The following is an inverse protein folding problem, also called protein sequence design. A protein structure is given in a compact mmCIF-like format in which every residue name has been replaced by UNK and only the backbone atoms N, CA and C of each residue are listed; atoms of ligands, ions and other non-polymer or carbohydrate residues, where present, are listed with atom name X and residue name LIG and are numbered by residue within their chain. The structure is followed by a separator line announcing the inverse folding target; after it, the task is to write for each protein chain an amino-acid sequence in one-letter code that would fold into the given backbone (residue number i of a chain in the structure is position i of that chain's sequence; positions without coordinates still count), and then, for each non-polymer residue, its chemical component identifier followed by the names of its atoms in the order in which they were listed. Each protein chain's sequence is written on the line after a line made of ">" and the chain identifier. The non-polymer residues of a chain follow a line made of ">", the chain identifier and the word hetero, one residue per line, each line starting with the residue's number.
data_IF_112140702561
#
_entry.id   IF_112140702561
#
_cell.length_a   1.000
_cell.length_b   1.000
_cell.length_c   1.000
_cell.angle_alpha   90.00
_cell.angle_beta   90.00
_cell.angle_gamma   90.00
#
_symmetry.space_group_name_H-M   'P 1'
#
loop_
_entity.id
_entity.type
_entity.pdbx_description
1 polymer ?
#
# COMPACT_ATOMS: atom_id res chain seq x y z
N UNK A 1 -9.68 11.60 5.62
CA UNK A 1 -8.46 10.06 6.00
C UNK A 1 -8.21 9.50 4.20
N UNK A 2 -7.88 10.14 3.40
CA UNK A 2 -7.23 9.74 2.20
C UNK A 2 -7.17 8.00 2.16
N UNK A 3 -7.65 7.62 0.95
CA UNK A 3 -7.92 6.12 0.57
C UNK A 3 -6.77 5.53 0.43
N UNK A 4 -5.75 4.35 0.51
CA UNK A 4 -4.63 4.03 0.33
C UNK A 4 -4.46 3.55 -1.22
N UNK A 5 -5.89 3.17 -1.69
CA UNK A 5 -6.31 2.64 -3.18
C UNK A 5 -6.11 3.68 -4.06
N UNK A 6 -6.60 5.23 -3.89
CA UNK A 6 -5.80 6.75 -4.23
C UNK A 6 -5.21 7.04 -4.49
N UNK A 7 -3.97 6.89 -3.23
CA UNK A 7 -2.55 6.91 -3.24
C UNK A 7 -1.58 6.26 -3.90
N UNK A 8 -2.01 4.85 -4.08
CA UNK A 8 -1.53 4.04 -4.98
C UNK A 8 -1.62 3.89 -6.42
N UNK A 9 -3.23 4.54 -6.97
CA UNK A 9 -3.02 4.57 -8.31
C UNK A 9 -3.22 5.61 -8.57
N UNK A 10 -3.11 6.61 -7.95
CA UNK A 10 -2.84 8.70 -8.39
C UNK A 10 -1.54 8.81 -7.85
N UNK A 11 -0.57 8.59 -7.52
CA UNK A 11 0.59 8.67 -6.65
C UNK A 11 1.19 10.23 -7.50
N UNK A 12 0.84 10.07 -8.59
CA UNK A 12 2.07 11.32 -9.32
C UNK A 12 0.71 12.49 -9.77
N UNK A 13 -0.30 12.02 -9.43
CA UNK A 13 -1.51 13.36 -9.28
C UNK A 13 -1.07 14.25 -7.95
N UNK A 14 -1.14 12.96 -7.11
CA UNK A 14 -0.89 13.52 -5.54
C UNK A 14 -0.08 14.19 -4.93
N UNK A 15 1.48 14.02 -5.89
CA UNK A 15 2.86 14.29 -5.67
C UNK A 15 2.43 16.15 -6.39
N UNK A 16 1.43 16.38 -7.35
CA UNK A 16 1.39 17.66 -7.78
C UNK A 16 0.58 18.20 -7.10
N UNK A 17 -0.41 17.81 -6.33
CA UNK A 17 -1.04 18.28 -5.71
C UNK A 17 -0.58 18.60 -4.27
N UNK A 18 0.00 18.13 -3.79
CA UNK A 18 0.89 18.48 -2.38
C UNK A 18 1.55 19.24 -2.65
N UNK A 19 2.68 19.13 -3.73
CA UNK A 19 3.43 20.44 -3.93
C UNK A 19 3.19 21.51 -4.56
N UNK A 20 1.75 21.87 -5.16
CA UNK A 20 1.21 22.81 -5.02
C UNK A 20 1.14 23.66 -3.97
N UNK A 21 0.11 22.30 -2.60
CA UNK A 21 0.14 23.03 -1.40
C UNK A 21 0.78 23.14 -0.57
N UNK A 22 2.21 22.83 -0.61
CA UNK A 22 3.80 23.23 -0.23
C UNK A 22 3.84 22.30 0.77
N UNK A 23 3.04 21.24 0.60
CA UNK A 23 3.04 19.79 1.76
C UNK A 23 3.79 18.94 1.18
N UNK A 24 4.95 18.25 2.14
CA UNK A 24 5.56 17.28 1.49
C UNK A 24 5.01 15.97 2.96
N UNK A 25 4.89 15.63 1.41
CA UNK A 25 3.95 13.68 1.85
C UNK A 25 4.61 12.86 1.43
N UNK A 26 5.07 11.96 2.25
CA UNK A 26 5.92 10.82 1.60
C UNK A 26 5.12 9.42 1.33
N UNK A 27 4.73 9.95 -0.09
CA UNK A 27 3.94 9.32 -0.81
C UNK A 27 4.71 7.84 -1.25
N UNK A 28 5.94 7.99 -2.11
CA UNK A 28 6.82 6.73 -2.32
C UNK A 28 6.82 5.94 -1.32
N UNK A 29 7.71 5.85 0.34
CA UNK A 29 7.55 5.86 1.41
C UNK A 29 5.96 4.72 1.53
N UNK A 30 4.37 5.13 1.39
CA UNK A 30 3.43 4.92 1.73
C UNK A 30 2.99 3.98 0.70
N UNK A 31 3.51 3.79 -0.35
CA UNK A 31 3.24 3.29 -1.99
C UNK A 31 4.17 1.66 -1.65
N UNK A 32 5.71 2.04 -1.18
CA UNK A 32 6.36 0.74 -0.41
C UNK A 32 5.89 0.24 0.57
N UNK A 33 5.18 0.72 1.33
CA UNK A 33 4.67 0.07 3.16
C UNK A 33 3.25 -0.66 2.17
N UNK A 34 2.50 0.06 1.66
CA UNK A 34 1.54 -0.61 1.04
C UNK A 34 2.13 -1.99 0.17
N UNK A 35 2.89 -1.75 -0.48
CA UNK A 35 2.82 -2.89 -1.23
C UNK A 35 3.96 -4.47 -1.07
N UNK A 36 4.66 -4.18 0.49
CA UNK A 36 5.29 -4.96 1.33
C UNK A 36 4.19 -5.59 2.23
N UNK A 37 2.90 -4.61 2.95
CA UNK A 37 2.08 -5.18 3.77
C UNK A 37 1.03 -6.17 2.73
N UNK A 38 1.32 -6.20 1.60
CA UNK A 38 -0.19 -6.89 0.58
C UNK A 38 0.76 -7.80 0.29
N UNK A 39 2.38 -7.96 0.15
CA UNK A 39 3.17 -9.32 -0.32
C UNK A 39 2.60 -10.10 1.53
N UNK A 40 2.87 -9.86 2.31
CA UNK A 40 2.66 -10.54 3.72
C UNK A 40 1.49 -10.99 4.05
N UNK A 41 0.59 -9.94 3.78
CA UNK A 41 -0.91 -10.67 3.60
C UNK A 41 -1.56 -11.67 2.67
N UNK A 42 -0.34 -11.72 1.73
CA UNK A 42 -0.77 -13.05 0.66
C UNK A 42 0.26 -14.39 0.90
N UNK A 43 1.45 -14.30 1.81
CA UNK A 43 2.14 -15.18 2.71
C UNK A 43 1.14 -15.47 3.26
N UNK A 44 0.53 -14.88 4.35
CA UNK A 44 -0.24 -15.29 5.94
C UNK A 44 -0.95 -16.47 5.50
N UNK A 45 -1.87 -15.97 3.91
CA UNK A 45 -3.09 -16.99 3.44
C UNK A 45 -2.37 -18.01 2.97
N UNK A 46 -1.82 -18.23 2.25
CA UNK A 46 -0.95 -19.26 1.97
C UNK A 46 -0.77 -20.26 3.07
N UNK A 47 -0.19 -19.61 4.08
CA UNK A 47 0.18 -20.49 5.19
C UNK A 47 -0.99 -20.58 5.97
N UNK A 48 -1.86 -20.32 5.85
CA UNK A 48 -3.54 -20.59 6.55
C UNK A 48 -4.03 -21.25 5.68
N UNK A 49 -4.19 -21.50 3.99
CA UNK A 49 -4.89 -22.49 3.45
C UNK A 49 -3.57 -23.86 3.66
N UNK A 50 -2.17 -23.81 3.64
CA UNK A 50 -1.32 -25.06 3.48
C UNK A 50 -1.90 -25.88 5.39
N UNK A 51 -1.87 -25.12 6.13
CA UNK A 51 -2.39 -25.36 7.20
C UNK A 51 -3.57 -26.28 7.56
N UNK A 52 -4.43 -25.50 6.89
CA UNK A 52 -6.24 -26.44 6.36
C UNK A 52 -6.14 -27.38 6.08
N UNK A 53 -5.02 -27.49 5.08
CA UNK A 53 -4.87 -28.65 4.32
C UNK A 53 -4.26 -29.74 4.91
N UNK A 54 -2.91 -29.56 5.59
CA UNK A 54 -2.42 -30.74 6.53
C UNK A 54 -2.93 -31.19 7.53
N UNK A 55 -3.99 -30.49 7.95
CA UNK A 55 -5.26 -30.74 9.29
C UNK A 55 -6.09 -32.25 8.82
#
# INVERSE_FOLDING_TARGET
>A
MLPIRAIREQTEELRAVFARRGVDAPLDAIVELDSGRRELLTEVESMRADRNEAG
#
